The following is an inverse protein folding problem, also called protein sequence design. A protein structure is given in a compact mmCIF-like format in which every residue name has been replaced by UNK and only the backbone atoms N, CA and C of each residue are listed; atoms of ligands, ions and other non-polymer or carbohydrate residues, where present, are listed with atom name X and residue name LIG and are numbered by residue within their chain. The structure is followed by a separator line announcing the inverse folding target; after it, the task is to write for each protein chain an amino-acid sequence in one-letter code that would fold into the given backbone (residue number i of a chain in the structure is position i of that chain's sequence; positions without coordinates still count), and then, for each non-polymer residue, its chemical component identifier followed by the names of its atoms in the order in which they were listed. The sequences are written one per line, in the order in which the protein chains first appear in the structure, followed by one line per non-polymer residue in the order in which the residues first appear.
data_IF_186742584324
#
_entry.id   IF_186742584324
#
_cell.length_a   1.000
_cell.length_b   1.000
_cell.length_c   1.000
_cell.angle_alpha   90.00
_cell.angle_beta   90.00
_cell.angle_gamma   90.00
#
_symmetry.space_group_name_H-M   'P 1'
#
loop_
_entity.id
_entity.type
_entity.pdbx_description
1 polymer ?
#
# COMPACT_ATOMS: atom_id res chain seq x y z
N UNK A 1 -43.86 -36.76 14.92
CA UNK A 1 -45.21 -36.02 14.07
C UNK A 1 -43.99 -35.43 13.38
N UNK A 2 -44.32 -36.02 11.46
CA UNK A 2 -43.70 -35.44 10.25
C UNK A 2 -43.21 -34.49 10.08
N UNK A 3 -42.60 -33.56 9.52
CA UNK A 3 -43.02 -32.47 8.64
C UNK A 3 -42.04 -32.61 7.39
N UNK A 4 -42.95 -32.76 6.28
CA UNK A 4 -42.23 -32.75 4.80
C UNK A 4 -42.64 -31.14 4.45
N UNK A 5 -41.16 -30.69 4.01
CA UNK A 5 -41.59 -28.80 3.97
C UNK A 5 -40.83 -28.90 2.63
N UNK A 6 -41.63 -28.61 1.15
CA UNK A 6 -41.69 -28.38 0.30
C UNK A 6 -40.42 -28.06 -0.51
N UNK A 7 -39.37 -28.43 -1.53
CA UNK A 7 -39.03 -28.04 -2.55
C UNK A 7 -39.55 -26.92 -3.54
N UNK A 8 -39.51 -25.56 -2.62
CA UNK A 8 -39.78 -24.67 -4.12
C UNK A 8 -38.51 -24.25 -5.39
N UNK A 9 -38.45 -24.59 -6.85
CA UNK A 9 -38.11 -24.52 -7.83
C UNK A 9 -37.86 -23.18 -7.90
N UNK A 10 -37.13 -22.09 -7.83
CA UNK A 10 -36.56 -20.91 -8.46
C UNK A 10 -36.40 -21.37 -9.66
N UNK A 11 -36.85 -20.75 -11.16
CA UNK A 11 -36.51 -20.65 -11.85
C UNK A 11 -36.27 -19.22 -12.12
N UNK A 12 -34.92 -19.05 -11.81
CA UNK A 12 -34.51 -17.86 -12.04
C UNK A 12 -34.27 -17.48 -14.09
N UNK A 13 -35.35 -16.63 -14.30
CA UNK A 13 -35.49 -15.89 -15.85
C UNK A 13 -33.81 -14.97 -15.97
N UNK A 14 -32.73 -15.55 -16.81
CA UNK A 14 -32.04 -15.19 -17.49
C UNK A 14 -32.62 -14.12 -18.32
N UNK A 15 -32.84 -12.58 -17.80
CA UNK A 15 -32.89 -11.68 -18.78
C UNK A 15 -31.65 -11.30 -19.51
N UNK A 16 -31.80 -11.71 -20.32
CA UNK A 16 -30.74 -11.28 -21.70
C UNK A 16 -30.49 -9.76 -21.46
N UNK A 17 -29.65 -9.10 -20.89
CA UNK A 17 -29.08 -7.81 -20.64
C UNK A 17 -28.98 -7.43 -21.96
N UNK A 18 -29.03 -5.97 -22.71
CA UNK A 18 -28.85 -5.77 -23.89
C UNK A 18 -27.17 -5.49 -23.86
N UNK A 19 -26.40 -5.73 -24.83
CA UNK A 19 -24.83 -5.55 -24.96
C UNK A 19 -24.70 -4.24 -24.66
N UNK A 20 -23.70 -3.71 -23.52
CA UNK A 20 -23.51 -2.90 -22.83
C UNK A 20 -23.11 -1.83 -24.22
N UNK A 21 -23.79 -0.97 -24.55
CA UNK A 21 -23.17 0.30 -25.63
C UNK A 21 -21.95 1.14 -25.74
N UNK A 22 -20.98 0.71 -26.39
CA UNK A 22 -19.37 0.99 -25.74
C UNK A 22 -19.57 2.39 -26.04
N UNK A 23 -18.93 3.20 -25.03
CA UNK A 23 -19.05 4.84 -25.21
C UNK A 23 -18.21 4.82 -26.04
N UNK A 24 -18.70 5.92 -27.40
CA UNK A 24 -18.53 6.63 -28.13
C UNK A 24 -17.27 7.43 -28.38
N UNK A 25 -16.81 8.04 -26.97
CA UNK A 25 -16.54 9.07 -26.26
C UNK A 25 -15.15 9.48 -26.36
N UNK A 26 -14.31 8.36 -27.21
CA UNK A 26 -12.72 8.62 -27.75
C UNK A 26 -12.79 8.53 -29.32
N UNK A 27 -13.15 9.81 -29.64
CA UNK A 27 -13.20 9.65 -31.09
C UNK A 27 -12.03 9.70 -32.13
N UNK A 28 -11.33 9.18 -33.18
CA UNK A 28 -9.95 9.12 -34.18
C UNK A 28 -9.81 8.27 -33.84
N UNK A 29 -9.40 6.91 -32.56
CA UNK A 29 -8.80 6.21 -32.34
C UNK A 29 -9.70 4.72 -33.58
N UNK A 30 -8.92 4.70 -34.56
CA UNK A 30 -9.55 4.43 -35.81
C UNK A 30 -9.35 2.36 -35.29
N UNK A 31 -8.14 1.76 -35.04
CA UNK A 31 -7.98 0.74 -34.89
C UNK A 31 -8.13 0.30 -33.14
N UNK A 32 -7.94 -1.22 -33.51
CA UNK A 32 -8.53 -1.83 -32.25
C UNK A 32 -7.58 -3.46 -32.17
N UNK A 33 -7.33 -4.07 -30.99
CA UNK A 33 -6.82 -4.97 -30.45
C UNK A 33 -7.95 -6.14 -29.83
N UNK A 34 -8.25 -7.40 -30.22
CA UNK A 34 -9.03 -7.79 -28.94
C UNK A 34 -8.64 -9.34 -28.61
N UNK A 35 -8.52 -9.36 -27.15
CA UNK A 35 -7.85 -10.35 -26.67
C UNK A 35 -9.54 -11.22 -25.91
N UNK A 36 -10.38 -11.18 -26.15
CA UNK A 36 -11.68 -11.69 -26.04
C UNK A 36 -12.04 -11.31 -24.64
N UNK A 37 -11.50 -10.87 -23.77
CA UNK A 37 -11.54 -9.84 -22.56
C UNK A 37 -11.08 -8.44 -22.40
N UNK A 38 -10.15 -8.04 -23.15
CA UNK A 38 -9.49 -6.90 -23.40
C UNK A 38 -9.25 -6.39 -24.86
N UNK A 39 -10.08 -5.23 -25.26
CA UNK A 39 -10.49 -4.17 -26.43
C UNK A 39 -9.45 -3.08 -26.37
N UNK A 40 -8.43 -3.21 -26.70
CA UNK A 40 -7.14 -1.80 -26.79
C UNK A 40 -7.94 -1.10 -28.20
N UNK A 41 -8.20 0.35 -28.08
CA UNK A 41 -8.70 1.11 -29.36
C UNK A 41 -7.66 1.97 -29.10
N UNK A 42 -6.90 2.35 -30.19
CA UNK A 42 -5.79 3.10 -31.02
C UNK A 42 -6.11 3.74 -32.14
N UNK A 43 -4.95 4.42 -32.36
CA UNK A 43 -4.51 5.22 -33.70
C UNK A 43 -3.04 4.67 -33.60
N UNK A 44 -2.86 4.73 -35.48
CA UNK A 44 -0.82 4.81 -35.75
C UNK A 44 -0.75 6.05 -36.93
N UNK A 45 -2.26 6.33 -37.19
CA UNK A 45 -2.08 7.91 -37.63
C UNK A 45 -0.64 9.03 -37.44
N UNK A 46 -0.09 9.03 -38.29
CA UNK A 46 1.10 10.14 -38.34
C UNK A 46 0.57 11.09 -37.84
N UNK A 47 1.45 12.18 -36.80
CA UNK A 47 1.37 13.38 -36.06
C UNK A 47 0.04 13.12 -34.79
N UNK A 48 -0.48 12.21 -35.06
CA UNK A 48 -1.33 12.55 -33.90
C UNK A 48 -0.17 11.88 -31.94
N UNK A 49 -0.59 12.75 -31.21
CA UNK A 49 -0.05 12.57 -30.34
C UNK A 49 -0.53 11.43 -29.31
N UNK A 50 -1.85 10.88 -29.50
CA UNK A 50 -2.19 9.75 -28.87
C UNK A 50 -1.46 8.14 -29.88
N UNK A 51 -0.65 8.21 -30.93
CA UNK A 51 0.02 7.13 -31.68
C UNK A 51 0.68 6.27 -31.27
N UNK A 52 0.24 4.85 -31.39
CA UNK A 52 1.35 3.79 -31.41
C UNK A 52 0.73 2.99 -32.50
N UNK A 53 2.26 2.28 -32.15
CA UNK A 53 2.21 0.74 -33.25
C UNK A 53 1.43 0.10 -33.31
N UNK A 54 1.25 -0.98 -33.89
CA UNK A 54 0.13 -2.13 -33.83
C UNK A 54 0.88 -3.53 -32.78
N UNK A 55 1.88 -3.27 -33.21
CA UNK A 55 2.87 -4.19 -31.83
C UNK A 55 3.50 -4.01 -30.62
N UNK A 56 2.61 -2.55 -30.10
CA UNK A 56 2.97 -2.11 -28.93
C UNK A 56 1.85 -2.10 -28.53
N UNK A 57 0.11 -1.99 -29.40
CA UNK A 57 -1.15 -2.24 -28.81
C UNK A 57 -1.26 -3.65 -28.68
N UNK A 58 -0.48 -4.54 -29.63
CA UNK A 58 -0.94 -6.39 -29.16
C UNK A 58 -0.37 -6.19 -27.78
N UNK A 59 1.49 -5.86 -27.47
CA UNK A 59 1.63 -5.87 -26.09
C UNK A 59 0.57 -5.46 -25.27
N UNK A 60 0.28 -4.11 -25.19
CA UNK A 60 -0.74 -3.67 -24.47
C UNK A 60 -2.24 -4.29 -24.05
N UNK A 61 -2.49 -5.34 -24.93
CA UNK A 61 -4.26 -6.27 -24.90
C UNK A 61 -3.28 -7.61 -24.37
N UNK A 62 -1.99 -7.85 -24.27
CA UNK A 62 -1.51 -9.01 -23.97
C UNK A 62 -1.35 -8.62 -22.41
N UNK A 63 -0.81 -7.85 -22.29
CA UNK A 63 -0.39 -7.19 -20.64
C UNK A 63 -1.40 -7.14 -19.41
N UNK A 64 -2.23 -6.52 -20.33
CA UNK A 64 -3.79 -6.01 -20.01
C UNK A 64 -4.42 -7.33 -19.69
N UNK A 65 -4.76 -8.37 -20.50
CA UNK A 65 -4.98 -9.73 -20.83
C UNK A 65 -4.56 -10.56 -19.02
N UNK A 66 -3.12 -10.32 -19.83
CA UNK A 66 -2.61 -11.21 -17.82
C UNK A 66 -2.70 -10.83 -16.94
N UNK A 67 -2.87 -9.28 -16.72
CA UNK A 67 -2.94 -8.86 -15.66
C UNK A 67 -4.64 -9.11 -14.95
N UNK A 68 -5.49 -8.67 -16.14
CA UNK A 68 -7.19 -9.68 -15.36
C UNK A 68 -6.97 -10.56 -14.97
N UNK A 69 -6.55 -11.33 -15.93
CA UNK A 69 -6.34 -13.12 -15.28
C UNK A 69 -5.52 -13.08 -13.74
N UNK A 70 -4.40 -12.16 -13.69
CA UNK A 70 -3.75 -12.51 -12.68
C UNK A 70 -4.35 -12.30 -11.40
N UNK A 71 -5.47 -11.47 -11.42
CA UNK A 71 -6.09 -10.08 -10.58
C UNK A 71 -7.35 -10.91 -9.60
N UNK A 72 -7.71 -11.48 -11.21
CA UNK A 72 -9.39 -12.67 -10.60
C UNK A 72 -8.76 -13.85 -9.96
N UNK A 73 -7.72 -14.57 -10.92
CA UNK A 73 -7.30 -15.64 -10.19
C UNK A 73 -6.27 -15.93 -8.58
N UNK A 74 -5.77 -15.04 -8.32
CA UNK A 74 -4.70 -14.84 -7.27
C UNK A 74 -5.19 -13.76 -6.41
N UNK A 75 -5.68 -12.95 -6.68
CA UNK A 75 -5.97 -11.76 -5.95
C UNK A 75 -7.18 -12.08 -5.34
N UNK A 76 -8.18 -12.93 -6.17
CA UNK A 76 -9.53 -13.03 -5.90
C UNK A 76 -10.36 -12.00 -6.01
N UNK A 77 -10.22 -10.95 -7.06
CA UNK A 77 -10.60 -10.19 -7.24
C UNK A 77 -11.85 -10.69 -8.13
N UNK A 78 -13.33 -10.17 -7.91
CA UNK A 78 -14.03 -10.44 -9.36
C UNK A 78 -13.95 -10.04 -10.40
N UNK A 79 -14.67 -10.48 -11.48
CA UNK A 79 -14.55 -10.62 -12.78
C UNK A 79 -15.06 -9.19 -12.96
N UNK A 80 -14.95 -8.29 -14.40
CA UNK A 80 -15.35 -7.16 -14.46
C UNK A 80 -16.61 -7.20 -14.92
N UNK A 81 -17.70 -6.26 -14.17
CA UNK A 81 -19.16 -6.10 -15.07
C UNK A 81 -19.59 -5.99 -16.53
N UNK A 82 -18.45 -5.46 -17.42
CA UNK A 82 -18.29 -5.35 -18.57
C UNK A 82 -17.83 -6.91 -18.85
N UNK A 83 -18.51 -7.77 -20.25
CA UNK A 83 -17.50 -9.09 -20.40
C UNK A 83 -16.38 -8.64 -21.44
N UNK A 84 -16.07 -7.25 -21.77
CA UNK A 84 -14.32 -6.98 -22.01
C UNK A 84 -14.67 -5.24 -21.37
N UNK A 85 -12.99 -5.34 -20.92
CA UNK A 85 -12.75 -3.91 -20.58
C UNK A 85 -12.08 -3.24 -21.91
N UNK A 86 -12.77 -2.14 -22.44
CA UNK A 86 -11.87 -1.34 -22.98
C UNK A 86 -10.98 -0.37 -22.34
N UNK A 87 -9.36 -0.65 -23.21
CA UNK A 87 -7.99 0.13 -23.24
C UNK A 87 -8.09 1.33 -24.02
N UNK A 88 -8.19 2.54 -23.74
CA UNK A 88 -7.78 3.45 -24.46
C UNK A 88 -6.59 4.30 -25.00
N UNK A 89 -6.12 4.31 -26.10
CA UNK A 89 -4.94 4.74 -26.05
C UNK A 89 -5.00 6.47 -26.00
N UNK A 90 -4.36 7.07 -25.37
CA UNK A 90 -5.05 9.07 -25.32
C UNK A 90 -4.04 9.54 -24.54
N UNK A 91 -3.83 10.78 -25.10
CA UNK A 91 -2.85 11.93 -24.20
C UNK A 91 -4.25 11.97 -22.83
N UNK A 92 -3.06 12.15 -21.89
CA UNK A 92 -3.45 12.34 -20.21
C UNK A 92 -2.65 13.81 -20.02
N UNK A 93 -3.42 14.80 -19.67
CA UNK A 93 -3.03 15.96 -19.30
C UNK A 93 -1.62 15.80 -18.46
N UNK A 94 -0.63 16.77 -17.77
CA UNK A 94 0.53 16.21 -17.40
C UNK A 94 0.00 16.93 -16.10
N UNK A 95 -0.80 17.47 -16.34
CA UNK A 95 -1.63 18.33 -14.80
C UNK A 95 -2.42 17.41 -13.88
N UNK A 96 -2.92 16.21 -14.36
CA UNK A 96 -3.72 15.43 -13.93
C UNK A 96 -2.89 14.93 -12.76
N UNK A 97 -3.58 14.27 -11.73
CA UNK A 97 -3.06 13.22 -10.24
C UNK A 97 -2.14 12.28 -11.58
N UNK A 98 -2.53 11.17 -12.44
CA UNK A 98 -2.24 10.32 -12.86
C UNK A 98 -2.00 10.56 -13.76
N UNK A 99 -0.87 10.82 -14.55
CA UNK A 99 -0.90 11.69 -15.72
C UNK A 99 -0.11 10.45 -16.77
N UNK A 100 -0.30 9.04 -16.19
CA UNK A 100 0.09 8.23 -16.98
C UNK A 100 -0.79 7.24 -17.32
N UNK A 101 -1.51 7.05 -16.41
CA UNK A 101 -3.12 5.85 -16.59
C UNK A 101 -3.95 6.39 -15.84
N UNK A 102 -5.69 6.40 -16.80
CA UNK A 102 -6.65 6.44 -15.71
C UNK A 102 -7.77 5.50 -15.77
N UNK A 103 -8.23 4.96 -14.86
CA UNK A 103 -9.50 4.38 -15.00
C UNK A 103 -10.61 5.30 -14.45
N UNK A 104 -11.64 4.64 -15.44
CA UNK A 104 -13.08 5.68 -15.83
C UNK A 104 -14.08 5.13 -15.23
N UNK A 105 -15.27 5.20 -14.50
CA UNK A 105 -16.18 4.13 -14.21
C UNK A 105 -16.85 4.76 -15.54
N UNK A 106 -17.81 4.06 -15.68
CA UNK A 106 -19.08 4.31 -17.10
C UNK A 106 -20.37 5.07 -15.82
N UNK A 107 -20.37 4.51 -15.08
CA UNK A 107 -21.58 4.97 -13.95
C UNK A 107 -21.22 5.35 -12.77
N UNK A 108 -20.15 6.63 -12.64
CA UNK A 108 -20.00 7.49 -10.88
C UNK A 108 -20.41 7.73 -10.29
N UNK A 109 -21.95 7.23 -10.38
CA UNK A 109 -22.73 7.20 -9.46
C UNK A 109 -23.48 6.62 -8.81
N UNK A 110 -23.23 5.21 -9.59
CA UNK A 110 -23.20 3.91 -8.96
C UNK A 110 -22.37 3.34 -8.25
N UNK A 111 -23.02 2.79 -6.53
CA UNK A 111 -22.22 1.82 -5.97
C UNK A 111 -21.20 1.07 -6.76
N UNK A 112 -21.93 0.28 -7.84
CA UNK A 112 -20.94 -0.46 -9.00
C UNK A 112 -20.91 -0.22 -10.07
N UNK A 113 -19.55 0.15 -10.94
CA UNK A 113 -19.63 0.56 -11.82
C UNK A 113 -18.72 -0.29 -13.07
N UNK A 114 -18.99 -0.85 -14.44
CA UNK A 114 -18.16 -0.83 -15.23
C UNK A 114 -17.49 0.14 -15.07
N UNK A 115 -15.94 -0.12 -15.98
CA UNK A 115 -14.84 0.98 -16.17
C UNK A 115 -13.74 0.56 -17.07
N UNK A 116 -13.43 1.85 -18.00
CA UNK A 116 -12.33 1.45 -19.22
C UNK A 116 -11.07 2.26 -18.56
N UNK A 117 -10.33 1.62 -19.19
CA UNK A 117 -8.90 2.38 -19.08
C UNK A 117 -8.68 3.29 -20.04
N UNK A 118 -8.02 4.81 -19.67
CA UNK A 118 -7.46 5.29 -20.63
C UNK A 118 -6.58 5.67 -19.96
N UNK A 119 -5.36 4.95 -21.18
CA UNK A 119 -3.77 5.29 -21.17
C UNK A 119 -2.83 5.86 -21.83
N UNK A 120 -1.60 6.34 -21.30
CA UNK A 120 -0.64 7.23 -22.37
C UNK A 120 -0.13 6.30 -23.22
N UNK A 121 0.37 6.87 -24.46
CA UNK A 121 1.31 6.29 -25.44
C UNK A 121 2.59 5.67 -24.86
N UNK A 122 3.14 6.88 -23.75
CA UNK A 122 4.22 6.59 -23.36
C UNK A 122 4.37 4.83 -22.74
N UNK A 123 3.48 5.10 -22.07
CA UNK A 123 2.82 4.16 -20.94
C UNK A 123 2.45 2.65 -21.01
N UNK A 124 2.09 2.70 -22.17
CA UNK A 124 1.36 1.29 -23.06
C UNK A 124 1.99 0.03 -22.79
N UNK A 125 3.13 -0.15 -22.81
CA UNK A 125 3.86 -1.26 -21.95
C UNK A 125 4.85 -1.67 -21.27
N UNK A 126 4.22 -0.31 -19.98
CA UNK A 126 4.33 -0.03 -18.45
C UNK A 126 3.63 -1.33 -17.63
N UNK A 127 3.84 -2.67 -17.34
CA UNK A 127 3.32 -3.85 -17.05
C UNK A 127 2.61 -3.28 -15.57
N UNK A 128 3.27 -2.76 -14.86
CA UNK A 128 2.61 -1.94 -13.31
C UNK A 128 1.90 -0.66 -13.86
N UNK A 129 1.79 -0.03 -14.60
CA UNK A 129 1.03 1.01 -14.58
C UNK A 129 -0.22 0.28 -15.45
N UNK A 130 -0.22 -0.65 -16.49
CA UNK A 130 -1.49 -1.34 -16.82
C UNK A 130 -2.04 -2.42 -15.68
N UNK A 131 -1.29 -2.89 -15.25
CA UNK A 131 -1.90 -3.69 -13.55
C UNK A 131 -2.93 -2.65 -12.70
N UNK A 132 -1.70 -1.67 -12.32
CA UNK A 132 -2.57 -0.50 -11.28
C UNK A 132 -4.07 -0.10 -11.89
N UNK A 133 -4.17 0.15 -13.07
CA UNK A 133 -5.53 0.31 -13.79
C UNK A 133 -6.56 -0.36 -13.71
N UNK A 134 -5.65 -1.69 -14.38
CA UNK A 134 -6.42 -2.88 -14.14
C UNK A 134 -7.38 -3.36 -13.04
N UNK A 135 -6.58 -3.24 -11.82
CA UNK A 135 -7.12 -3.22 -10.81
C UNK A 135 -8.07 -2.41 -10.47
N UNK A 136 -8.34 -0.96 -10.69
CA UNK A 136 -8.94 0.44 -10.33
C UNK A 136 -10.43 -0.74 -11.37
N UNK A 137 -10.37 -1.26 -12.61
CA UNK A 137 -11.88 -2.04 -12.95
C UNK A 137 -12.30 -2.87 -12.08
N UNK A 138 -11.65 -3.67 -11.73
CA UNK A 138 -12.17 -4.45 -10.76
C UNK A 138 -12.57 -4.17 -9.07
N UNK A 139 -12.22 -3.14 -8.77
CA UNK A 139 -11.96 -2.14 -7.61
C UNK A 139 -13.80 -1.48 -7.57
N UNK A 140 -14.17 -0.68 -9.14
CA UNK A 140 -15.14 -0.76 -9.83
C UNK A 140 -16.03 -1.17 -9.82
N UNK A 141 -16.11 -2.54 -9.80
CA UNK A 141 -16.93 -3.88 -10.05
C UNK A 141 -17.63 -4.43 -8.26
N UNK A 142 -16.75 -3.82 -7.61
CA UNK A 142 -17.37 -4.15 -6.20
C UNK A 142 -17.83 -2.29 -5.28
N UNK A 143 -17.24 -1.70 -5.53
CA UNK A 143 -17.23 -0.25 -4.76
C UNK A 143 -16.51 0.73 -6.00
N UNK A 144 -17.75 2.01 -5.93
CA UNK A 144 -17.00 2.75 -6.61
C UNK A 144 -17.00 4.27 -5.74
N UNK A 145 -15.52 4.60 -5.50
CA UNK A 145 -15.35 5.94 -4.52
C UNK A 145 -14.98 5.59 -3.51
N UNK A 146 -14.17 4.25 -3.63
CA UNK A 146 -13.57 3.70 -1.77
C UNK A 146 -12.39 5.09 -1.54
N UNK A 147 -11.91 5.60 -0.20
CA UNK A 147 -10.86 6.13 -0.20
C UNK A 147 -9.37 5.93 -1.06
N UNK A 148 -8.64 6.72 -1.00
CA UNK A 148 -7.02 6.54 -1.55
C UNK A 148 -6.05 5.74 -0.95
N UNK A 149 -6.35 4.83 0.59
CA UNK A 149 -5.56 4.30 1.01
C UNK A 149 -6.24 2.88 0.54
N UNK A 150 -7.48 2.64 0.42
CA UNK A 150 -7.89 1.72 -0.57
C UNK A 150 -8.09 1.61 -1.96
N UNK A 151 -8.29 2.50 -2.26
CA UNK A 151 -8.29 2.25 -3.86
C UNK A 151 -6.66 2.76 -4.13
N UNK A 152 -6.04 3.71 -4.61
CA UNK A 152 -4.78 3.75 -4.94
C UNK A 152 -3.73 3.21 -4.35
N UNK A 153 -3.85 2.66 -2.82
CA UNK A 153 -2.53 2.12 -2.22
C UNK A 153 -3.17 0.35 -2.80
N UNK A 154 -4.18 -0.32 -2.58
CA UNK A 154 -4.30 -1.70 -3.11
C UNK A 154 -3.66 -1.59 -4.55
N UNK A 155 -4.03 -0.69 -5.74
CA UNK A 155 -4.07 -0.82 -7.06
C UNK A 155 -2.45 -0.46 -7.26
N UNK A 156 -1.69 0.18 -6.39
CA UNK A 156 -0.10 0.30 -6.63
C UNK A 156 0.59 -0.78 -6.06
N UNK A 157 0.05 -0.92 -5.13
CA UNK A 157 0.52 -2.55 -4.64
C UNK A 157 0.38 -3.61 -5.53
N UNK A 158 -1.35 -4.14 -6.29
CA UNK A 158 -0.92 -5.04 -6.82
C UNK A 158 -0.07 -4.54 -8.17
N UNK A 159 -0.01 -3.60 -8.85
CA UNK A 159 1.01 -3.29 -9.67
C UNK A 159 2.43 -3.63 -9.08
N UNK A 160 2.87 -3.79 -8.19
CA UNK A 160 4.50 -3.86 -7.34
C UNK A 160 4.23 -5.48 -7.54
N UNK A 161 3.26 -6.01 -6.91
CA UNK A 161 3.22 -7.22 -6.45
C UNK A 161 2.91 -8.21 -7.33
N UNK A 162 2.50 -7.97 -8.53
CA UNK A 162 2.38 -8.94 -10.06
C UNK A 162 3.56 -8.52 -10.80
N UNK A 163 4.56 -7.72 -10.59
CA UNK A 163 5.48 -7.21 -11.50
C UNK A 163 6.87 -6.35 -10.91
N UNK A 164 7.45 -7.57 -10.14
CA UNK A 164 8.53 -7.44 -9.35
C UNK A 164 10.34 -6.88 -9.92
N UNK A 165 9.54 -6.72 -11.61
CA UNK A 165 11.13 -6.48 -12.03
C UNK A 165 10.81 -4.62 -12.37
N UNK A 166 9.84 -4.04 -11.42
CA UNK A 166 9.47 -2.29 -11.68
C UNK A 166 10.64 -2.00 -11.10
N UNK A 167 11.02 -0.74 -11.67
CA UNK A 167 11.94 0.28 -11.23
C UNK A 167 11.17 1.31 -10.83
N UNK A 168 12.01 2.64 -9.80
CA UNK A 168 11.09 3.86 -9.26
C UNK A 168 9.83 3.56 -8.51
N UNK A 169 10.00 2.92 -7.51
CA UNK A 169 8.76 2.51 -6.24
C UNK A 169 8.87 3.82 -5.63
N UNK A 170 7.68 3.96 -5.37
CA UNK A 170 6.69 4.95 -4.48
C UNK A 170 7.71 4.97 -2.90
N UNK A 171 7.99 5.53 -2.47
CA UNK A 171 8.74 5.66 -0.91
C UNK A 171 7.57 5.79 0.08
N UNK A 172 7.55 4.89 0.59
CA UNK A 172 6.38 5.00 2.38
C UNK A 172 6.82 6.17 3.13
N UNK A 173 6.47 7.34 3.38
CA UNK A 173 6.87 8.09 4.49
C UNK A 173 5.87 7.54 5.64
N UNK A 174 7.04 7.21 7.15
CA UNK A 174 6.36 6.75 7.74
C UNK A 174 6.00 7.44 8.53
N UNK A 175 5.97 8.65 8.81
CA UNK A 175 5.84 9.95 9.69
C UNK A 175 4.47 10.44 9.04
N UNK A 176 4.21 10.47 7.97
CA UNK A 176 2.71 10.54 7.43
C UNK A 176 1.95 9.05 8.14
N UNK A 177 0.39 9.66 8.78
CA UNK A 177 -0.80 8.60 8.57
C UNK A 177 -0.66 7.79 7.40
N UNK A 178 -1.11 6.24 7.77
CA UNK A 178 -1.21 5.18 6.43
C UNK A 178 -2.51 5.52 5.81
N UNK A 179 -3.46 6.36 6.45
CA UNK A 179 -4.56 6.80 5.76
C UNK A 179 -4.54 8.48 5.97
N UNK A 180 -3.72 8.98 5.17
CA UNK A 180 -3.24 10.36 5.06
C UNK A 180 -4.58 10.54 3.91
N UNK A 181 -4.92 11.89 3.81
CA UNK A 181 -6.06 12.03 2.83
C UNK A 181 -5.93 13.08 1.67
N UNK A 182 -4.57 13.76 1.89
CA UNK A 182 -4.25 15.20 0.84
C UNK A 182 -2.57 14.82 1.17
N UNK A 183 -1.93 15.89 0.14
CA UNK A 183 -0.41 15.62 -0.07
C UNK A 183 0.42 16.74 1.34
N UNK A 184 -0.91 17.52 1.94
CA UNK A 184 0.37 18.28 2.93
C UNK A 184 -0.19 17.28 4.46
N UNK A 185 -1.41 15.86 4.16
CA UNK A 185 -1.25 15.41 5.30
C UNK A 185 -0.04 14.19 4.88
N UNK A 186 0.14 13.73 3.88
CA UNK A 186 1.16 12.69 3.08
C UNK A 186 2.69 13.47 3.41
N UNK A 187 2.90 14.27 3.97
CA UNK A 187 4.36 14.82 3.97
C UNK A 187 4.80 15.13 2.44
N UNK A 188 3.68 15.61 1.52
CA UNK A 188 3.77 15.96 0.05
C UNK A 188 3.83 15.10 -1.13
N UNK A 189 3.62 13.86 -0.57
CA UNK A 189 3.57 12.41 -1.65
C UNK A 189 1.66 12.65 -1.87
N UNK A 190 2.00 11.86 -2.80
CA UNK A 190 0.36 11.34 -3.46
C UNK A 190 -0.50 10.42 -2.83
N UNK A 191 -1.62 10.54 -1.72
CA UNK A 191 -2.35 9.84 -1.27
C UNK A 191 -2.53 8.44 -1.65
N UNK A 192 -2.32 7.41 -0.86
CA UNK A 192 -2.98 6.07 -1.04
C UNK A 192 -1.43 5.30 -1.53
N UNK A 193 -0.72 5.85 -2.53
CA UNK A 193 0.19 5.51 -3.53
C UNK A 193 1.07 4.99 -2.92
N UNK A 194 1.92 5.72 -1.90
CA UNK A 194 2.80 5.51 -0.78
C UNK A 194 2.27 3.85 -0.20
N UNK A 195 0.87 3.61 0.37
CA UNK A 195 0.85 3.18 1.14
C UNK A 195 0.93 1.19 1.26
N UNK A 196 1.54 1.17 -0.29
CA UNK A 196 1.82 0.13 -1.18
C UNK A 196 2.62 -1.38 -0.20
N UNK A 197 4.06 -0.88 0.58
CA UNK A 197 4.19 -1.46 1.47
C UNK A 197 3.37 -2.45 3.05
N UNK A 198 2.66 -1.07 2.80
CA UNK A 198 1.12 -1.90 4.03
C UNK A 198 0.77 -3.39 3.75
N UNK A 199 0.30 -2.75 2.39
CA UNK A 199 -0.72 -3.78 1.66
C UNK A 199 0.89 -5.09 1.85
N UNK A 200 1.86 -4.89 0.67
CA UNK A 200 2.18 -6.23 0.80
C UNK A 200 2.61 -7.06 2.05
N UNK A 201 2.87 -6.12 3.09
CA UNK A 201 2.72 -6.55 4.58
C UNK A 201 1.29 -7.50 4.80
N UNK A 202 0.38 -7.21 4.36
CA UNK A 202 -0.99 -7.48 5.07
C UNK A 202 -1.06 -9.06 3.48
N UNK A 203 -0.52 -8.88 2.58
CA UNK A 203 -0.79 -10.03 1.83
C UNK A 203 0.27 -11.23 2.33
N UNK A 204 1.28 -11.03 2.82
CA UNK A 204 2.20 -11.83 3.22
C UNK A 204 1.69 -12.33 4.50
N UNK A 205 0.74 -11.71 5.28
CA UNK A 205 0.01 -11.79 6.62
C UNK A 205 -1.14 -13.00 6.42
N UNK A 206 -1.73 -12.27 6.10
CA UNK A 206 -3.60 -12.76 5.42
C UNK A 206 -3.30 -13.21 4.39
N UNK A 207 -2.89 -13.66 3.69
CA UNK A 207 -3.37 -13.67 2.07
C UNK A 207 -3.42 -12.50 1.24
N UNK A 208 -2.35 -13.37 -0.12
CA UNK A 208 -3.02 -12.00 -1.39
C UNK A 208 -4.57 -11.75 -1.57
N UNK A 209 -5.75 -12.61 -1.21
CA UNK A 209 -7.15 -12.05 -1.18
C UNK A 209 -7.16 -11.15 0.19
N UNK A 210 -6.74 -10.80 0.56
CA UNK A 210 -6.88 -9.67 1.95
C UNK A 210 -7.50 -8.72 1.65
N UNK A 211 -6.88 -8.06 0.57
CA UNK A 211 -7.17 -7.00 -0.16
C UNK A 211 -8.61 -6.48 -1.07
N UNK A 212 -9.09 -7.51 -1.02
CA UNK A 212 -10.41 -8.13 -1.96
C UNK A 212 -11.38 -8.28 -0.53
N UNK A 213 -11.00 -8.66 0.72
CA UNK A 213 -11.97 -8.66 1.57
C UNK A 213 -12.16 -7.32 1.98
N UNK A 214 -11.14 -6.40 2.78
CA UNK A 214 -10.94 -5.33 2.94
C UNK A 214 -11.97 -4.53 2.13
N UNK A 215 -12.11 -4.56 0.29
CA UNK A 215 -12.59 -3.56 -0.41
C UNK A 215 -14.79 -4.07 -0.31
N UNK A 216 -14.57 -5.62 -0.03
CA UNK A 216 -16.02 -5.91 0.03
C UNK A 216 -16.85 -5.55 1.69
N UNK A 217 -15.67 -5.28 2.63
CA UNK A 217 -16.27 -4.39 3.74
C UNK A 217 -16.53 -2.96 3.78
N UNK A 218 -15.46 -2.62 2.61
CA UNK A 218 -15.62 -1.40 2.29
C UNK A 218 -17.22 -0.81 1.55
N UNK A 219 -17.50 -1.91 0.33
CA UNK A 219 -19.13 -1.75 0.01
C UNK A 219 -20.12 -2.14 0.72
N UNK A 220 -19.73 -2.89 2.04
CA UNK A 220 -20.77 -2.77 2.91
C UNK A 220 -21.65 -1.74 3.93
N UNK A 221 -20.14 -1.06 4.40
CA UNK A 221 -20.03 0.08 4.83
C UNK A 221 -20.24 1.31 4.20
N UNK A 222 -21.05 1.17 2.80
CA UNK A 222 -20.71 2.07 1.67
C UNK A 222 -20.23 3.65 1.16
N UNK A 223 -20.33 4.22 0.38
CA UNK A 223 -19.60 5.17 0.08
C UNK A 223 -18.87 6.34 0.91
N UNK A 224 -17.89 6.98 1.03
CA UNK A 224 -17.77 7.73 1.94
C UNK A 224 -16.65 7.42 3.25
N UNK A 225 -17.73 6.21 3.47
CA UNK A 225 -16.67 5.14 5.10
C UNK A 225 -15.30 5.25 4.78
N UNK A 226 -14.81 5.66 6.50
CA UNK A 226 -13.38 6.11 6.00
C UNK A 226 -12.35 4.41 5.40
N UNK A 227 -11.21 4.28 5.15
CA UNK A 227 -11.02 3.23 4.29
C UNK A 227 -10.24 2.67 5.62
N UNK A 228 -10.32 3.02 6.84
CA UNK A 228 -9.62 2.54 8.43
C UNK A 228 -10.26 1.65 8.97
N UNK A 229 -11.94 2.09 8.59
CA UNK A 229 -13.08 1.02 9.13
C UNK A 229 -13.42 -0.34 8.34
N UNK A 230 -13.33 -0.25 7.07
CA UNK A 230 -13.50 -1.34 6.09
C UNK A 230 -11.85 -2.41 6.89
N UNK A 231 -10.87 -1.86 6.66
CA UNK A 231 -9.65 -2.36 6.86
C UNK A 231 -9.63 -2.84 8.32
N UNK A 232 -10.08 -2.05 9.55
CA UNK A 232 -10.19 -2.77 10.85
C UNK A 232 -11.31 -3.77 10.29
N UNK A 233 -12.21 -3.96 10.34
CA UNK A 233 -13.49 -4.83 10.29
C UNK A 233 -13.20 -6.36 9.77
N UNK A 234 -12.44 -5.91 8.21
CA UNK A 234 -11.49 -7.33 7.41
C UNK A 234 -10.69 -8.17 8.19
N UNK A 235 -9.58 -7.07 9.37
CA UNK A 235 -8.69 -7.63 10.63
C UNK A 235 -9.31 -8.07 11.49
N UNK A 236 -10.32 -7.49 11.59
CA UNK A 236 -11.41 -8.09 12.92
C UNK A 236 -12.11 -9.89 12.11
N UNK A 237 -12.13 -10.00 11.06
CA UNK A 237 -12.42 -11.31 10.56
C UNK A 237 -11.59 -11.96 10.80
N UNK A 238 -10.25 -11.66 11.02
CA UNK A 238 -8.97 -12.63 10.96
C UNK A 238 -8.24 -12.65 12.45
N UNK A 239 -8.95 -12.28 13.28
CA UNK A 239 -8.69 -12.40 15.07
C UNK A 239 -7.30 -10.75 15.13
N UNK A 240 -7.74 -10.16 14.61
CA UNK A 240 -6.76 -9.11 14.28
C UNK A 240 -7.37 -7.45 14.57
N UNK A 241 -7.12 -6.63 14.66
CA UNK A 241 -7.36 -5.35 14.61
C UNK A 241 -5.73 -4.29 13.64
N UNK A 242 -6.82 -2.93 13.42
CA UNK A 242 -5.69 -2.20 12.42
C UNK A 242 -4.53 -1.64 13.66
N UNK A 243 -4.72 -1.44 15.13
CA UNK A 243 -3.50 -1.31 15.63
C UNK A 243 -2.65 -2.35 15.82
N UNK A 244 -3.19 -3.58 16.00
CA UNK A 244 -1.92 -4.37 16.20
C UNK A 244 -1.44 -5.18 14.61
N UNK A 245 -2.27 -4.60 13.91
CA UNK A 245 -1.63 -5.18 12.28
C UNK A 245 -0.54 -3.96 11.81
N UNK A 246 -0.92 -2.68 12.03
CA UNK A 246 0.14 -1.30 12.21
C UNK A 246 1.28 -1.13 13.06
N UNK A 247 1.62 -2.42 14.39
CA UNK A 247 2.53 -2.49 15.01
C UNK A 247 3.37 -3.84 14.56
N UNK A 248 2.90 -4.75 13.77
CA UNK A 248 3.50 -5.76 13.17
C UNK A 248 4.19 -5.56 11.90
N UNK A 249 3.50 -4.09 10.76
CA UNK A 249 3.73 -4.09 9.85
C UNK A 249 5.02 -2.86 10.63
N UNK A 250 5.08 -1.99 11.40
CA UNK A 250 6.08 -1.45 11.59
C UNK A 250 7.49 -2.41 11.81
N UNK A 251 7.09 -3.09 12.74
CA UNK A 251 7.93 -4.23 13.06
C UNK A 251 8.61 -4.35 12.29
N UNK A 252 8.27 -5.39 11.16
CA UNK A 252 8.06 -6.34 9.90
C UNK A 252 9.22 -5.04 8.83
N UNK A 253 8.89 -3.87 8.42
CA UNK A 253 10.00 -2.64 8.17
C UNK A 253 11.16 -2.08 8.42
N UNK A 254 10.75 -2.20 9.72
CA UNK A 254 12.26 -2.44 10.96
C UNK A 254 13.05 -3.08 10.56
N UNK A 255 12.91 -4.38 9.97
CA UNK A 255 13.60 -5.34 10.25
C UNK A 255 13.81 -5.92 8.49
N UNK A 256 13.32 -5.13 7.46
CA UNK A 256 13.26 -5.79 6.45
C UNK A 256 12.71 -7.13 5.86
N UNK A 257 12.18 -7.73 7.16
CA UNK A 257 11.77 -9.26 7.28
C UNK A 257 10.63 -9.29 6.01
N UNK A 258 10.37 -8.57 4.67
CA UNK A 258 9.38 -8.93 3.95
C UNK A 258 10.07 -9.93 3.40
N UNK A 259 9.23 -11.18 2.66
CA UNK A 259 9.58 -12.19 1.59
C UNK A 259 9.28 -11.32 -0.75
N UNK A 260 8.05 -10.84 -0.42
CA UNK A 260 8.44 -10.12 -1.43
C UNK A 260 9.71 -9.36 -2.28
N UNK A 261 9.56 -9.38 -3.52
CA UNK A 261 11.46 -9.31 -3.64
C UNK A 261 11.74 -7.82 -3.73
N UNK A 262 10.68 -7.08 -3.82
CA UNK A 262 10.69 -5.58 -3.92
C UNK A 262 11.18 -4.40 -2.19
N UNK A 263 10.56 -5.65 -1.56
CA UNK A 263 11.41 -5.03 0.00
C UNK A 263 11.90 -5.64 0.76
N UNK A 264 12.45 -7.46 0.04
CA UNK A 264 13.58 -8.01 0.79
C UNK A 264 14.62 -7.77 1.16
N UNK A 265 14.72 -7.07 2.69
CA UNK A 265 16.16 -6.73 3.50
C UNK A 265 16.09 -5.84 3.19
N UNK A 266 14.96 -4.84 3.30
CA UNK A 266 14.87 -3.36 2.51
C UNK A 266 14.37 -3.06 3.99
N UNK A 267 15.16 -2.29 4.89
CA UNK A 267 14.63 -1.89 6.17
C UNK A 267 13.87 -0.24 5.80
N UNK A 268 13.03 -0.38 6.81
CA UNK A 268 12.23 1.14 6.97
C UNK A 268 11.13 1.00 5.52
N UNK A 269 10.83 0.02 4.84
CA UNK A 269 10.23 -0.31 3.99
C UNK A 269 10.35 0.55 2.84
N UNK A 270 11.92 1.11 2.63
CA UNK A 270 12.24 1.80 1.60
C UNK A 270 12.68 3.72 2.39
N UNK A 271 11.74 3.42 3.55
CA UNK A 271 11.98 5.09 3.85
C UNK A 271 13.14 5.00 4.40
N UNK A 272 13.57 6.63 4.22
CA UNK A 272 14.88 7.45 5.37
C UNK A 272 14.33 7.15 6.48
N UNK A 273 15.46 6.65 7.62
CA UNK A 273 15.79 6.89 8.88
C UNK A 273 14.95 8.42 9.39
N UNK A 274 13.84 8.51 10.54
CA UNK A 274 13.77 10.20 10.66
C UNK A 274 14.67 11.07 11.55
N UNK A 275 15.60 10.17 12.07
CA UNK A 275 16.90 10.53 12.41
C UNK A 275 18.06 9.38 13.07
N UNK A 276 19.49 9.60 12.40
CA UNK A 276 20.19 8.96 12.57
C UNK A 276 21.43 9.20 13.65
N UNK A 277 21.80 8.51 14.57
CA UNK A 277 22.70 8.91 15.81
C UNK A 277 23.89 7.94 15.79
N UNK A 278 25.19 8.47 15.75
CA UNK A 278 26.14 8.05 16.00
C UNK A 278 26.57 8.04 17.51
N UNK A 279 27.13 6.81 17.88
CA UNK A 279 27.10 6.36 19.02
C UNK A 279 28.49 5.74 19.49
N UNK A 280 29.64 6.31 20.30
CA UNK A 280 30.78 5.30 20.17
C UNK A 280 31.69 5.95 21.52
N UNK A 281 33.05 5.91 21.41
CA UNK A 281 33.44 6.53 22.19
C UNK A 281 33.84 7.68 22.40
N UNK A 282 33.57 8.20 21.82
CA UNK A 282 33.47 9.66 21.61
C UNK A 282 32.23 10.61 22.49
N UNK A 283 31.30 9.90 21.95
CA UNK A 283 29.60 10.75 21.81
C UNK A 283 29.22 9.18 22.60
N UNK A 284 29.24 9.43 23.91
CA UNK A 284 28.99 8.45 25.10
C UNK A 284 27.04 8.79 25.19
N UNK A 285 26.44 10.17 24.78
CA UNK A 285 25.04 10.14 25.23
C UNK A 285 24.67 10.58 23.55
N UNK A 286 23.75 10.17 23.31
CA UNK A 286 22.16 10.54 22.54
C UNK A 286 21.57 11.84 22.71
N UNK A 287 21.93 12.72 22.04
CA UNK A 287 20.83 14.33 21.91
C UNK A 287 19.64 13.73 22.05
N UNK A 288 18.65 14.48 23.02
CA UNK A 288 17.06 14.19 23.37
C UNK A 288 16.39 14.88 21.81
N UNK A 289 15.76 14.14 21.40
CA UNK A 289 14.91 14.40 19.95
C UNK A 289 13.14 14.19 20.76
N UNK A 290 12.68 15.07 20.16
CA UNK A 290 11.35 14.80 20.31
C UNK A 290 10.51 14.67 18.72
N UNK A 291 9.61 13.88 18.84
CA UNK A 291 8.88 13.17 17.27
C UNK A 291 7.45 13.17 17.57
N UNK A 292 7.07 14.23 16.71
CA UNK A 292 5.09 13.69 16.94
C UNK A 292 4.49 13.37 16.03
N UNK A 293 3.77 12.22 16.26
CA UNK A 293 3.64 11.02 15.35
C UNK A 293 1.79 11.28 15.45
N UNK A 294 1.50 11.54 14.26
CA UNK A 294 -0.38 11.63 14.05
C UNK A 294 -0.59 10.16 13.91
N UNK A 295 -2.07 9.17 14.11
CA UNK A 295 -2.35 8.59 13.77
C UNK A 295 -2.03 7.54 12.85
N UNK A 296 -1.46 6.30 12.80
CA UNK A 296 -1.43 5.12 11.72
C UNK A 296 -0.02 5.63 11.46
N UNK A 297 1.08 5.98 12.56
CA UNK A 297 2.36 6.54 11.87
C UNK A 297 3.49 6.08 12.60
N UNK A 298 4.79 6.01 11.78
CA UNK A 298 6.00 5.10 12.48
C UNK A 298 7.00 6.24 12.33
N UNK A 299 7.93 6.76 13.57
CA UNK A 299 9.62 7.48 13.50
C UNK A 299 10.36 6.04 12.87
N UNK A 300 11.13 5.92 12.47
CA UNK A 300 12.20 5.15 12.53
C UNK A 300 13.56 5.99 13.14
N UNK A 301 14.49 5.13 13.90
CA UNK A 301 15.72 5.87 14.00
C UNK A 301 16.46 5.00 13.93
N UNK A 302 17.80 5.13 13.12
CA UNK A 302 19.06 4.30 13.30
C UNK A 302 20.37 4.73 14.32
N UNK A 303 20.73 4.19 14.93
CA UNK A 303 21.65 4.32 15.80
C UNK A 303 22.77 3.31 15.66
N UNK A 304 23.83 4.00 14.97
CA UNK A 304 25.40 3.86 14.22
C UNK A 304 26.29 3.54 15.19
N UNK A 305 27.56 3.22 14.89
CA UNK A 305 28.82 3.57 15.58
C UNK A 305 28.98 4.54 15.74
N UNK A 306 30.07 5.52 16.52
CA UNK A 306 31.26 5.87 16.46
C UNK A 306 32.80 5.88 16.52
N UNK A 307 33.43 5.66 15.26
CA UNK A 307 34.61 5.43 15.69
C UNK A 307 34.97 4.01 15.47
N UNK A 308 36.82 3.95 14.77
CA UNK A 308 37.26 2.69 14.61
C UNK A 308 37.36 1.72 15.78
N UNK A 309 37.95 2.12 17.24
CA UNK A 309 37.74 1.15 18.12
C UNK A 309 36.61 0.29 18.78
N UNK A 310 37.36 -0.83 19.14
CA UNK A 310 36.27 -1.85 19.75
C UNK A 310 36.03 -1.35 21.46
N UNK A 311 34.89 -1.58 21.84
CA UNK A 311 34.85 -1.33 22.68
C UNK A 311 33.12 -2.15 23.26
N UNK A 312 32.79 -3.03 24.06
CA UNK A 312 31.83 -3.53 24.28
C UNK A 312 31.35 -2.58 25.55
N UNK A 313 29.99 -2.29 25.43
CA UNK A 313 29.36 -1.86 26.09
C UNK A 313 27.74 -2.18 26.46
N UNK A 314 26.98 -1.25 26.71
CA UNK A 314 25.19 -1.10 26.85
C UNK A 314 24.95 0.02 26.24
N UNK A 315 23.94 0.14 25.25
CA UNK A 315 23.37 1.37 24.62
C UNK A 315 22.62 0.61 25.94
N UNK A 316 21.68 2.15 26.41
CA UNK A 316 20.83 2.31 27.11
C UNK A 316 19.79 3.59 26.39
N UNK A 317 18.64 3.07 26.03
CA UNK A 317 17.67 3.99 25.61
C UNK A 317 16.69 4.32 26.39
N UNK A 318 16.17 5.45 26.95
CA UNK A 318 14.91 6.01 27.40
C UNK A 318 14.14 6.79 26.78
N UNK A 319 12.89 6.50 26.24
CA UNK A 319 11.53 6.73 25.56
C UNK A 319 10.47 7.41 26.48
N UNK A 320 9.98 8.89 26.80
CA UNK A 320 9.19 9.12 27.10
C UNK A 320 8.08 9.59 26.46
N UNK A 321 6.36 9.79 26.90
CA UNK A 321 5.58 10.75 25.97
C UNK A 321 4.25 10.40 26.61
N UNK A 322 3.12 11.14 26.15
CA UNK A 322 1.96 10.32 26.51
C UNK A 322 2.09 9.20 27.15
N UNK A 323 0.53 9.10 28.71
CA UNK A 323 0.55 7.41 28.87
C UNK A 323 -0.60 7.03 27.75
N UNK A 324 -0.63 7.48 27.05
CA UNK A 324 -1.89 6.75 25.88
C UNK A 324 -0.89 5.69 25.43
N UNK A 325 -1.13 4.27 24.80
CA UNK A 325 -0.97 3.17 24.62
C UNK A 325 0.52 3.27 23.47
N UNK A 326 1.45 3.86 23.30
CA UNK A 326 2.66 3.99 22.47
C UNK A 326 3.50 2.82 22.82
N UNK A 327 3.88 2.26 21.42
CA UNK A 327 4.64 0.97 21.66
C UNK A 327 6.01 1.75 20.74
N UNK A 328 7.19 1.42 21.50
CA UNK A 328 8.37 1.25 20.81
C UNK A 328 8.71 -0.52 20.24
N UNK A 329 9.96 -0.49 19.53
CA UNK A 329 10.31 -1.68 18.77
C UNK A 329 11.54 -1.31 18.72
N UNK A 330 12.63 -2.18 19.11
CA UNK A 330 13.91 -2.18 18.61
C UNK A 330 14.36 -3.54 18.20
N UNK A 331 15.32 -3.45 17.71
CA UNK A 331 15.87 -4.57 16.16
C UNK A 331 17.66 -4.31 16.08
N UNK A 332 18.14 -5.67 16.34
CA UNK A 332 19.32 -5.47 15.54
C UNK A 332 19.40 -5.26 13.94
N UNK A 333 20.25 -4.51 13.42
CA UNK A 333 20.17 -4.30 11.80
C UNK A 333 20.00 -5.42 11.16
N UNK A 334 20.28 -7.11 11.39
CA UNK A 334 19.87 -8.09 10.86
C UNK A 334 19.82 -9.54 11.63
N UNK A 335 18.81 -9.06 12.48
CA UNK A 335 18.36 -9.70 13.75
C UNK A 335 17.22 -10.66 14.22
N UNK A 336 16.84 -11.25 14.14
CA UNK A 336 15.09 -11.80 14.15
C UNK A 336 14.53 -11.08 15.71
N UNK A 337 15.98 -10.65 16.23
CA UNK A 337 15.43 -10.10 17.71
C UNK A 337 14.64 -9.12 18.41
N UNK A 338 13.54 -8.82 18.03
CA UNK A 338 12.69 -7.88 18.25
C UNK A 338 12.62 -7.60 20.13
N UNK A 339 12.87 -6.33 20.53
CA UNK A 339 12.17 -6.04 21.80
C UNK A 339 10.85 -5.03 21.95
N UNK A 340 10.42 -5.21 21.88
CA UNK A 340 9.07 -3.93 22.16
C UNK A 340 8.91 -4.11 22.99
N UNK A 341 8.45 -2.68 23.89
CA UNK A 341 8.55 -2.14 25.05
C UNK A 341 7.15 -1.16 25.22
N UNK A 342 6.26 -1.41 26.16
CA UNK A 342 4.87 -0.38 26.17
C UNK A 342 5.58 0.68 27.03
N UNK A 343 5.42 2.43 26.17
CA UNK A 343 5.45 3.62 27.70
C UNK A 343 4.22 3.51 28.88
N UNK A 344 5.03 2.61 30.00
CA UNK A 344 3.94 2.93 31.40
C UNK A 344 4.46 3.96 32.03
N UNK A 345 3.31 4.67 32.64
CA UNK A 345 2.99 6.06 34.05
C UNK A 345 4.29 6.84 32.84
N UNK A 346 4.22 7.25 31.09
CA UNK A 346 4.71 8.33 30.54
C UNK A 346 6.49 7.91 30.41
N UNK A 347 7.05 6.61 30.39
CA UNK A 347 8.26 6.42 30.53
C UNK A 347 8.39 5.01 29.74
N UNK A 348 9.18 4.70 29.27
CA UNK A 348 9.93 3.13 28.84
C UNK A 348 11.49 3.12 28.76
N UNK A 349 12.24 2.28 28.76
CA UNK A 349 13.90 2.00 28.42
C UNK A 349 14.15 0.66 28.06
N UNK A 350 15.03 0.87 27.08
CA UNK A 350 15.60 -0.33 26.87
C UNK A 350 17.39 -0.43 26.64
N UNK A 351 17.61 -1.39 27.49
CA UNK A 351 19.23 -1.50 27.34
C UNK A 351 20.11 -2.97 26.45
N UNK A 352 20.34 -2.92 25.71
CA UNK A 352 20.78 -3.72 24.54
C UNK A 352 21.84 -3.65 24.62
N UNK A 353 22.81 -4.63 24.84
CA UNK A 353 24.02 -5.09 24.30
C UNK A 353 24.68 -4.40 23.27
N UNK A 354 25.75 -3.63 22.93
CA UNK A 354 26.39 -2.73 21.79
C UNK A 354 27.81 -2.99 21.99
N UNK A 355 28.60 -2.96 20.90
CA UNK A 355 29.58 -2.83 20.17
C UNK A 355 30.04 -1.87 19.40
N UNK A 356 30.98 -0.83 20.09
CA UNK A 356 31.07 0.66 19.40
C UNK A 356 32.18 -0.21 18.08
N UNK A 357 32.34 -1.29 17.52
CA UNK A 357 32.82 -1.64 16.22
C UNK A 357 32.20 -2.68 15.78
N UNK A 358 31.96 -2.74 14.45
CA UNK A 358 31.71 -4.10 13.63
C UNK A 358 30.19 -4.29 13.56
N UNK A 359 29.33 -3.84 12.05
CA UNK A 359 27.92 -4.08 11.79
C UNK A 359 27.24 -4.04 13.22
N UNK A 360 26.97 -3.31 13.71
CA UNK A 360 26.37 -3.31 14.89
C UNK A 360 25.29 -1.64 15.12
N UNK A 361 24.39 -2.13 14.62
CA UNK A 361 23.46 -0.89 14.71
C UNK A 361 21.89 -1.08 16.00
N UNK A 362 21.71 -0.66 16.24
CA UNK A 362 19.99 -0.78 16.67
C UNK A 362 19.05 0.43 15.90
N UNK A 363 18.29 -0.52 14.83
CA UNK A 363 16.97 0.37 14.58
C UNK A 363 15.53 0.80 15.46
N UNK A 364 15.10 1.49 15.55
CA UNK A 364 14.30 1.76 16.87
C UNK A 364 13.07 2.19 15.97
N UNK A 365 11.67 1.63 15.85
CA UNK A 365 10.25 2.48 15.49
C UNK A 365 9.60 2.94 16.54
N UNK A 366 9.44 4.06 16.44
CA UNK A 366 8.21 4.80 17.30
C UNK A 366 6.99 4.87 16.86
N UNK A 367 6.17 3.86 17.64
CA UNK A 367 4.93 3.54 16.83
C UNK A 367 3.49 4.40 17.87
N UNK A 368 3.09 5.57 16.45
CA UNK A 368 1.25 5.80 17.26
C UNK A 368 0.41 4.36 16.12
N UNK A 369 0.03 3.73 16.61
CA UNK A 369 -0.87 2.75 15.70
C UNK A 369 -2.64 3.15 16.48
N UNK A 370 -2.50 4.06 16.96
CA UNK A 370 -4.12 4.78 17.17
C UNK A 370 -4.55 4.58 15.84
N UNK A 371 -6.04 4.74 15.45
CA UNK A 371 -6.50 4.28 14.07
C UNK A 371 -7.58 5.49 13.88
N UNK A 372 -7.40 6.59 15.08
CA UNK A 372 -8.55 7.57 15.25
C UNK A 372 -7.85 8.82 15.06
N UNK A 373 -8.52 9.66 14.02
CA UNK A 373 -8.35 11.39 14.56
C UNK A 373 -8.23 11.68 15.47
N UNK A 374 -7.22 12.70 15.49
CA UNK A 374 -7.13 13.55 16.87
C UNK A 374 -5.84 12.64 17.88
N UNK A 375 -5.06 12.00 17.55
CA UNK A 375 -4.11 11.29 18.57
C UNK A 375 -2.96 11.45 18.27
N UNK A 376 -2.82 12.47 17.69
CA UNK A 376 -1.05 13.09 17.87
C UNK A 376 -0.35 12.51 19.03
N UNK A 377 0.57 12.21 18.78
CA UNK A 377 1.38 11.57 20.39
C UNK A 377 3.26 12.08 20.16
N UNK A 378 3.46 12.91 21.14
CA UNK A 378 4.58 12.85 20.82
C UNK A 378 5.84 12.25 22.20
N UNK A 379 6.94 11.41 21.51
CA UNK A 379 7.64 11.18 21.82
C UNK A 379 8.96 11.50 22.27
N UNK A 380 9.64 12.05 23.13
CA UNK A 380 11.04 12.10 23.62
C UNK A 380 11.81 10.98 23.86
N UNK A 381 13.06 10.81 22.98
CA UNK A 381 13.77 9.82 22.37
C UNK A 381 15.27 10.58 23.32
N UNK A 382 15.88 9.95 24.53
CA UNK A 382 17.55 9.99 25.01
C UNK A 382 17.91 8.48 25.27
N UNK A 383 19.58 8.99 25.16
CA UNK A 383 19.99 7.54 25.81
C UNK A 383 21.38 7.93 26.08
N UNK A 384 22.14 6.85 26.40
CA UNK A 384 23.24 6.92 26.61
C UNK A 384 24.34 5.26 26.50
N UNK A 385 25.39 5.51 26.37
CA UNK A 385 26.26 4.03 25.57
C UNK A 385 27.37 4.18 26.72
N UNK A 386 27.15 3.38 27.85
CA UNK A 386 27.94 2.67 28.72
C UNK A 386 29.00 1.73 28.52
N UNK A 387 30.29 1.99 27.92
CA UNK A 387 31.78 1.04 27.90
C UNK A 387 31.65 0.21 29.67
N UNK A 388 31.61 -0.80 28.92
CA UNK A 388 32.35 -2.49 29.97
C UNK A 388 33.60 -2.04 30.37
#
# INVERSE_FOLDING_TARGET
MRIAGAAALLIAALAWAPPASAQSNLTGLTESVDTGGVLVRYTSAAGDPRRIEAATAGTLAANAQASLAAQTTRLGMPPPLDPKVDVYVTTIPASTEEPYGRTVPRTPGNPQSAAYIAIQPSKATEKEVITHEMFHVLQNAVSVGAPKLLSEGLANWAGYHLNPDTQGLDEYPPRAPLDCASEAECAGQNPGYTSWPFWEFASERFGESFGRQVYDQQALLGRGAASTAALDAALKARGSNLSAAFREFASKSLQGDFTGPLLKGETFALASPAAEYLVGTKSKKLPTRRFTLDRLSTAYLEITREGSRCRPGRLKLQISGASTPMTFIAAAPAGKRTRAAKISRGRAGISVAFKSCRRAGLNVALINAAPAAGGKVTFKVAGAFEVR
#
